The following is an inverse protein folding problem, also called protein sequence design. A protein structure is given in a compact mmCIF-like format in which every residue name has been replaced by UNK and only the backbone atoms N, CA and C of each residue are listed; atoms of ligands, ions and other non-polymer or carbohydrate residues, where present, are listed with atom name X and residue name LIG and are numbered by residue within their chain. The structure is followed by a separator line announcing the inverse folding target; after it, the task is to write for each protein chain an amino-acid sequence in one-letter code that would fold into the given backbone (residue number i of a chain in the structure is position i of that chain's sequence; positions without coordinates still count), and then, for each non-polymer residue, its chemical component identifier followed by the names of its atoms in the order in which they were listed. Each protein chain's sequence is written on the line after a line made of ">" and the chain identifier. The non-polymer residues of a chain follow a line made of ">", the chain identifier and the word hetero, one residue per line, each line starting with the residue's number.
data_IF_451681925556
#
_entry.id   IF_451681925556
#
_cell.length_a   1.000
_cell.length_b   1.000
_cell.length_c   1.000
_cell.angle_alpha   90.00
_cell.angle_beta   90.00
_cell.angle_gamma   90.00
#
_symmetry.space_group_name_H-M   'P 1'
#
loop_
_entity.id
_entity.type
_entity.pdbx_description
1 polymer ?
#
# COMPACT_ATOMS: atom_id res chain seq x y z
N UNK A 1 -9.52 19.79 -7.38
CA UNK A 1 -9.90 18.78 -7.00
C UNK A 1 -10.98 18.97 -5.63
N UNK A 2 -12.02 19.48 -5.66
CA UNK A 2 -13.20 19.97 -5.04
C UNK A 2 -13.68 18.33 -4.81
N UNK A 3 -14.04 17.61 -3.90
CA UNK A 3 -14.57 16.45 -3.49
C UNK A 3 -13.98 15.49 -2.82
N UNK A 4 -12.43 15.38 -2.74
CA UNK A 4 -12.11 14.10 -2.71
C UNK A 4 -12.62 13.06 -1.39
N UNK A 5 -13.23 13.50 -0.11
CA UNK A 5 -14.10 13.12 0.62
C UNK A 5 -15.32 12.94 0.54
N UNK A 6 -16.25 13.23 -0.70
CA UNK A 6 -17.31 13.34 -0.82
C UNK A 6 -17.73 11.32 -1.09
N UNK A 7 -18.59 11.09 -0.11
CA UNK A 7 -19.60 9.73 -0.13
C UNK A 7 -19.16 9.41 -1.41
N UNK A 8 -18.59 7.81 -2.17
CA UNK A 8 -18.84 7.77 -3.47
C UNK A 8 -17.90 8.06 -4.54
N UNK A 9 -17.27 9.23 -3.82
CA UNK A 9 -15.85 9.52 -5.20
C UNK A 9 -14.87 8.61 -5.84
N UNK A 10 -14.91 7.77 -4.44
CA UNK A 10 -13.71 6.56 -5.28
C UNK A 10 -13.82 5.96 -6.58
N UNK A 11 -12.76 5.02 -7.31
CA UNK A 11 -12.88 4.97 -8.35
C UNK A 11 -13.36 3.65 -8.44
N UNK A 12 -13.29 3.00 -7.54
CA UNK A 12 -13.50 1.29 -7.46
C UNK A 12 -14.86 1.03 -6.52
N UNK A 13 -15.79 0.03 -6.66
CA UNK A 13 -16.36 -0.59 -6.07
C UNK A 13 -16.80 -2.09 -5.80
N UNK A 14 -16.75 -2.53 -4.88
CA UNK A 14 -16.35 -3.63 -4.43
C UNK A 14 -17.68 -4.75 -4.43
N UNK A 15 -17.56 -5.91 -4.35
CA UNK A 15 -19.11 -6.68 -3.93
C UNK A 15 -19.92 -6.37 -3.11
N UNK A 16 -19.06 -5.68 -2.11
CA UNK A 16 -20.18 -5.84 -0.89
C UNK A 16 -20.50 -4.38 -1.27
N UNK A 17 -19.77 -3.41 -2.01
CA UNK A 17 -20.74 -2.08 -2.80
C UNK A 17 -21.84 -1.73 -3.35
N UNK A 18 -21.46 -3.16 -4.14
CA UNK A 18 -22.76 -3.41 -5.54
C UNK A 18 -24.16 -4.27 -4.79
N UNK A 19 -23.83 -5.26 -4.00
CA UNK A 19 -24.81 -6.05 -3.61
C UNK A 19 -25.49 -5.51 -1.91
N UNK A 20 -24.59 -4.77 -0.99
CA UNK A 20 -25.00 -4.82 -0.11
C UNK A 20 -24.30 -3.01 0.72
N UNK A 21 -24.75 -2.36 -0.07
CA UNK A 21 -24.24 -1.03 0.26
C UNK A 21 -25.14 -0.67 1.47
N UNK A 22 -25.33 -0.16 2.82
CA UNK A 22 -25.48 0.30 3.90
C UNK A 22 -26.42 -0.64 4.59
N UNK A 23 -26.15 -2.09 3.97
CA UNK A 23 -26.97 -3.06 4.78
C UNK A 23 -27.48 -3.31 6.07
N UNK A 24 -25.83 -2.84 6.92
CA UNK A 24 -26.42 -3.02 8.02
C UNK A 24 -26.07 -1.67 9.09
N UNK A 25 -26.05 -0.73 8.36
CA UNK A 25 -25.57 0.53 9.27
C UNK A 25 -26.19 2.01 7.80
N UNK A 26 -26.33 3.03 8.23
CA UNK A 26 -26.81 3.85 7.25
C UNK A 26 -25.65 4.74 7.27
N UNK A 27 -24.27 4.70 8.32
CA UNK A 27 -23.06 5.31 7.85
C UNK A 27 -21.97 5.02 7.41
N UNK A 28 -22.08 3.11 7.44
CA UNK A 28 -21.10 2.40 6.67
C UNK A 28 -21.45 1.81 5.98
N UNK A 29 -20.63 2.26 4.61
CA UNK A 29 -21.17 1.67 2.83
C UNK A 29 -20.98 0.30 3.08
N UNK A 30 -19.75 -0.38 3.52
CA UNK A 30 -19.56 -1.44 3.27
C UNK A 30 -18.93 -2.46 4.74
N UNK A 31 -19.71 -2.56 5.46
CA UNK A 31 -19.77 -2.23 7.12
C UNK A 31 -18.68 -4.35 7.16
N UNK A 32 -18.62 -5.17 6.63
CA UNK A 32 -17.76 -6.50 6.56
C UNK A 32 -16.50 -6.17 6.16
N UNK A 33 -15.95 -5.34 5.11
CA UNK A 33 -14.90 -4.75 4.36
C UNK A 33 -14.40 -3.67 5.37
N UNK A 34 -15.50 -2.60 6.20
CA UNK A 34 -15.08 -1.94 6.73
C UNK A 34 -13.91 -2.47 8.30
N UNK A 35 -14.90 -3.85 9.05
CA UNK A 35 -14.68 -4.34 10.25
C UNK A 35 -13.26 -5.15 10.15
N UNK A 36 -13.15 -6.19 9.00
CA UNK A 36 -12.18 -6.74 8.47
C UNK A 36 -10.53 -6.05 8.60
N UNK A 37 -11.01 -4.99 8.15
CA UNK A 37 -9.42 -4.23 8.76
C UNK A 37 -8.86 -3.87 9.90
N UNK A 38 -9.87 -4.51 11.00
CA UNK A 38 -9.26 -4.53 12.54
C UNK A 38 -8.16 -5.23 12.55
N UNK A 39 -8.33 -6.80 11.98
CA UNK A 39 -7.07 -7.49 11.59
C UNK A 39 -5.60 -6.62 11.29
N UNK A 40 -5.80 -5.79 10.10
CA UNK A 40 -4.54 -5.53 9.70
C UNK A 40 -3.57 -4.25 10.81
N UNK A 41 -4.80 -3.57 11.37
CA UNK A 41 -4.10 -3.02 12.79
C UNK A 41 -3.52 -3.52 13.81
N UNK A 42 -4.44 -4.46 14.13
CA UNK A 42 -3.85 -5.22 15.16
C UNK A 42 -2.68 -5.42 14.84
N UNK A 43 -2.63 -6.67 13.41
CA UNK A 43 -0.95 -6.81 13.03
C UNK A 43 -0.25 -5.63 12.59
N UNK A 44 -0.21 -4.58 12.34
CA UNK A 44 0.62 -3.26 12.28
C UNK A 44 0.68 -3.03 13.61
N UNK A 45 -0.02 -3.07 14.37
CA UNK A 45 -0.23 -2.68 15.90
C UNK A 45 1.35 -3.52 16.69
N UNK A 46 1.30 -4.77 16.86
CA UNK A 46 2.12 -5.55 17.41
C UNK A 46 3.33 -5.68 16.31
N UNK A 47 3.70 -5.42 15.28
CA UNK A 47 4.42 -5.12 14.23
C UNK A 47 5.49 -4.38 15.12
N UNK A 48 4.99 -3.19 14.95
CA UNK A 48 5.19 -1.69 15.55
C UNK A 48 5.80 -2.05 17.14
N UNK A 49 5.26 -2.64 18.03
CA UNK A 49 5.64 -2.60 19.23
C UNK A 49 6.42 -3.93 19.17
N UNK A 50 6.83 -4.57 18.22
CA UNK A 50 7.74 -5.54 18.38
C UNK A 50 8.81 -5.15 17.69
N UNK A 51 8.89 -4.46 16.59
CA UNK A 51 10.06 -3.75 16.23
C UNK A 51 10.66 -2.74 17.32
N UNK A 52 9.97 -2.04 18.39
CA UNK A 52 10.40 -1.27 19.12
C UNK A 52 11.28 -1.94 20.06
N UNK A 53 10.15 -2.87 20.42
CA UNK A 53 10.93 -3.96 21.76
C UNK A 53 12.67 -4.50 21.61
N UNK A 54 12.18 -4.69 20.01
CA UNK A 54 13.78 -5.82 19.88
C UNK A 54 14.55 -4.78 19.00
N UNK A 55 14.33 -3.54 19.27
CA UNK A 55 14.98 -2.88 18.44
C UNK A 55 15.71 -2.76 16.91
N UNK A 56 14.59 -3.42 16.15
CA UNK A 56 14.41 -4.39 15.00
C UNK A 56 15.40 -2.78 14.35
N UNK A 57 16.02 -3.11 12.99
CA UNK A 57 16.21 -2.05 12.11
C UNK A 57 14.67 -1.21 11.54
N UNK A 58 14.90 0.17 11.29
CA UNK A 58 13.88 0.95 11.01
C UNK A 58 13.45 0.50 9.97
N UNK A 59 13.42 0.24 9.00
CA UNK A 59 12.63 -0.54 7.68
C UNK A 59 11.28 -1.28 8.45
N UNK A 60 11.46 -2.35 9.26
CA UNK A 60 10.65 -2.83 9.99
C UNK A 60 9.73 -1.87 10.77
N UNK A 61 9.80 -1.30 11.13
CA UNK A 61 8.70 -0.05 11.83
C UNK A 61 8.14 0.82 11.34
N UNK A 62 9.04 1.10 9.80
CA UNK A 62 8.37 1.99 8.92
C UNK A 62 7.34 1.08 7.80
N UNK A 63 7.57 -0.25 7.58
CA UNK A 63 6.44 -1.07 7.52
C UNK A 63 5.07 -1.15 7.90
N UNK A 64 5.69 -1.29 9.15
CA UNK A 64 4.54 -1.59 9.98
C UNK A 64 3.72 0.23 10.04
N UNK A 65 4.25 0.94 10.19
CA UNK A 65 3.90 2.18 9.47
C UNK A 65 2.77 2.46 9.11
N UNK A 66 3.47 2.12 7.34
CA UNK A 66 2.56 2.11 6.11
C UNK A 66 1.38 1.00 6.63
N UNK A 67 1.62 -0.30 6.85
CA UNK A 67 0.49 -1.10 6.81
C UNK A 67 -0.87 -0.65 8.00
N UNK A 68 -0.29 -0.32 9.35
CA UNK A 68 -1.41 1.05 9.74
C UNK A 68 -1.58 1.80 9.17
N UNK A 69 -1.26 2.49 8.24
CA UNK A 69 -2.14 3.54 7.34
C UNK A 69 -3.09 2.87 6.14
N UNK A 70 -2.18 1.67 5.68
CA UNK A 70 -3.53 0.92 4.72
C UNK A 70 -4.49 0.48 5.56
N UNK A 71 -4.39 -0.40 6.96
CA UNK A 71 -6.23 -0.62 7.36
C UNK A 71 -6.62 0.61 7.84
N UNK A 72 -6.30 1.95 8.31
CA UNK A 72 -6.76 3.30 8.53
C UNK A 72 -7.48 3.55 7.50
N UNK A 73 -6.54 3.78 5.99
CA UNK A 73 -7.01 4.31 5.15
C UNK A 73 -8.25 3.61 4.04
N UNK A 74 -8.27 2.22 4.29
CA UNK A 74 -9.44 1.33 4.09
C UNK A 74 -10.68 1.05 4.83
N UNK A 75 -10.23 0.94 5.98
CA UNK A 75 -11.70 1.71 6.85
C UNK A 75 -12.47 2.78 6.81
N UNK A 76 -11.61 3.59 5.97
CA UNK A 76 -12.19 4.86 5.84
C UNK A 76 -12.87 4.91 4.56
N UNK A 77 -12.04 4.20 3.55
CA UNK A 77 -12.84 3.78 1.76
C UNK A 77 -13.77 3.13 2.43
N UNK A 78 -13.96 1.97 2.53
CA UNK A 78 -15.07 0.77 2.88
C UNK A 78 -16.21 1.59 3.82
N UNK A 79 -15.49 2.22 4.40
CA UNK A 79 -17.03 3.30 5.38
C UNK A 79 -17.86 4.36 4.08
N UNK A 80 -16.79 5.11 3.99
CA UNK A 80 -17.51 6.48 2.93
C UNK A 80 -17.45 5.74 0.97
N UNK A 81 -16.68 5.16 0.52
CA UNK A 81 -16.11 5.07 -0.67
C UNK A 81 -15.80 6.16 -0.84
N UNK A 82 -14.84 7.46 0.12
CA UNK A 82 -14.00 8.71 -0.54
C UNK A 82 -12.97 8.47 -1.38
N UNK A 83 -12.46 9.03 -2.07
CA UNK A 83 -11.37 8.91 -3.19
C UNK A 83 -10.11 9.08 -2.23
N UNK A 84 -10.18 10.34 -1.36
CA UNK A 84 -9.07 10.23 -0.46
C UNK A 84 -8.99 8.93 0.67
N UNK A 85 -9.93 8.40 1.37
CA UNK A 85 -9.83 7.06 1.69
C UNK A 85 -9.39 6.17 1.05
N UNK A 86 -9.41 6.28 -0.71
CA UNK A 86 -8.39 4.75 -0.98
C UNK A 86 -7.67 5.60 -0.88
N UNK A 87 -6.85 6.58 -1.12
CA UNK A 87 -5.20 6.90 -1.63
C UNK A 87 -4.75 6.33 -0.29
N UNK A 88 -5.57 6.99 0.64
CA UNK A 88 -4.88 6.46 2.25
C UNK A 88 -4.58 4.75 2.50
N UNK A 89 -5.76 4.08 1.92
CA UNK A 89 -5.10 2.86 1.15
C UNK A 89 -4.03 2.26 0.89
N UNK A 90 -4.29 2.82 -0.53
CA UNK A 90 -3.92 2.23 -1.82
C UNK A 90 -2.00 2.41 -1.83
N UNK A 91 -1.60 3.96 -1.64
CA UNK A 91 -0.23 4.59 -1.53
C UNK A 91 0.21 4.23 -0.24
N UNK A 92 -0.18 4.06 0.89
CA UNK A 92 0.73 3.19 1.86
C UNK A 92 1.20 1.89 1.13
N UNK A 93 -0.03 0.77 0.79
CA UNK A 93 0.73 0.08 0.14
C UNK A 93 1.70 0.12 -0.73
N UNK A 94 1.83 0.48 -1.68
CA UNK A 94 2.55 0.75 -2.84
C UNK A 94 4.08 1.67 -2.02
N UNK A 95 3.86 2.65 -1.28
CA UNK A 95 4.96 2.70 -0.20
C UNK A 95 5.96 1.80 0.06
N UNK A 96 4.95 0.72 0.95
CA UNK A 96 5.94 -0.07 1.49
C UNK A 96 6.59 -0.91 0.60
N UNK A 97 5.79 -1.58 -0.84
CA UNK A 97 6.60 -2.09 -1.83
C UNK A 97 7.43 -1.36 -2.28
N UNK A 98 7.75 -0.26 -2.28
CA UNK A 98 8.79 0.64 -2.90
C UNK A 98 9.99 0.70 -1.50
N UNK A 99 9.75 0.54 -0.38
CA UNK A 99 10.55 0.50 1.16
C UNK A 99 11.34 -0.52 1.02
N UNK A 100 10.79 -2.10 0.50
CA UNK A 100 11.04 -3.06 0.81
C UNK A 100 12.64 -3.28 -0.90
N UNK A 101 12.11 -2.95 -1.94
CA UNK A 101 12.90 -2.75 -2.68
C UNK A 101 14.44 -1.95 -2.30
N UNK A 102 14.35 -1.05 -1.72
CA UNK A 102 15.64 -0.58 -0.68
C UNK A 102 16.24 -0.87 -0.16
N UNK A 103 15.61 -2.01 0.59
CA UNK A 103 15.73 -2.84 1.66
C UNK A 103 17.08 -3.86 1.10
N UNK A 104 16.63 -4.34 -0.38
CA UNK A 104 17.48 -5.44 -1.02
C UNK A 104 18.79 -4.75 -1.47
N UNK A 105 19.36 -3.61 -0.90
CA UNK A 105 20.34 -2.86 -1.25
C UNK A 105 21.79 -3.77 -0.79
N UNK A 106 22.55 -4.48 -1.46
CA UNK A 106 23.86 -5.27 -0.56
C UNK A 106 23.81 -6.68 -0.19
N UNK A 107 22.11 -7.08 -0.24
CA UNK A 107 21.76 -8.49 0.11
C UNK A 107 22.32 -9.70 -0.61
N UNK A 108 22.39 -9.47 -1.97
CA UNK A 108 22.67 -10.26 -3.42
C UNK A 108 23.77 -9.02 -3.83
N UNK A 109 24.94 -10.35 -4.82
CA UNK A 109 25.33 -9.50 -6.09
C UNK A 109 25.01 -9.23 -7.21
N UNK A 110 23.76 -9.13 -7.44
CA UNK A 110 22.68 -8.21 -8.63
C UNK A 110 22.17 -7.44 -8.00
N UNK A 111 22.00 -6.98 -6.57
CA UNK A 111 21.18 -5.72 -5.89
C UNK A 111 22.67 -5.02 -4.90
N UNK A 112 23.88 -4.65 -5.79
CA UNK A 112 24.76 -4.20 -5.61
C UNK A 112 25.52 -3.41 -6.45
N UNK A 113 26.69 -2.43 -6.03
CA UNK A 113 27.57 -1.63 -7.05
C UNK A 113 26.71 -0.51 -7.72
N UNK A 114 27.19 0.17 -8.29
CA UNK A 114 26.57 1.40 -9.34
C UNK A 114 25.47 0.94 -10.01
N UNK A 115 25.44 -0.44 -11.08
CA UNK A 115 24.04 -0.64 -11.60
C UNK A 115 22.97 -0.62 -10.82
N UNK A 116 22.71 -1.57 -9.47
CA UNK A 116 21.84 -1.19 -9.02
C UNK A 116 21.39 -0.09 -8.76
N UNK A 117 22.57 1.11 -8.34
CA UNK A 117 21.71 1.96 -7.81
C UNK A 117 21.42 2.48 -8.72
N UNK A 118 21.64 2.78 -9.73
CA UNK A 118 20.79 3.76 -10.88
C UNK A 118 19.52 2.62 -11.13
N UNK A 119 19.16 1.39 -11.25
CA UNK A 119 17.79 0.88 -11.33
C UNK A 119 17.16 1.15 -10.07
N UNK A 120 17.37 1.00 -8.99
CA UNK A 120 16.88 1.90 -7.95
C UNK A 120 16.73 4.06 -7.93
N UNK A 121 16.79 4.15 -8.56
CA UNK A 121 17.15 5.50 -9.08
C UNK A 121 16.08 5.53 -10.32
N UNK A 122 16.08 4.82 -11.33
CA UNK A 122 14.99 4.85 -11.97
C UNK A 122 14.19 4.18 -11.86
N UNK A 123 14.18 3.09 -10.90
CA UNK A 123 12.67 2.77 -10.22
C UNK A 123 11.75 3.43 -9.43
N UNK A 124 13.06 4.22 -8.59
CA UNK A 124 12.30 5.93 -7.84
C UNK A 124 11.62 6.73 -8.60
N UNK A 125 12.18 7.18 -9.76
CA UNK A 125 11.70 8.05 -10.86
C UNK A 125 10.15 8.12 -11.13
N UNK A 126 10.14 6.56 -11.74
CA UNK A 126 8.81 5.73 -12.30
C UNK A 126 7.28 5.80 -11.18
N UNK A 127 8.28 5.26 -10.41
CA UNK A 127 7.14 5.32 -9.28
C UNK A 127 6.87 6.18 -8.78
N UNK A 128 7.75 7.17 -8.36
CA UNK A 128 6.86 8.89 -8.47
C UNK A 128 6.41 9.60 -9.51
N UNK A 129 6.68 9.06 -10.70
CA UNK A 129 5.38 9.84 -11.38
C UNK A 129 4.46 9.00 -11.82
N UNK A 130 4.34 7.89 -11.31
CA UNK A 130 3.09 6.88 -11.03
C UNK A 130 2.43 7.32 -9.97
N UNK A 131 2.31 7.59 -8.78
CA UNK A 131 1.90 8.18 -7.96
C UNK A 131 1.53 9.90 -8.05
N UNK A 132 2.34 10.83 -8.46
CA UNK A 132 1.79 12.15 -9.23
C UNK A 132 1.13 12.19 -9.85
N UNK A 133 0.74 11.00 -10.88
CA UNK A 133 -0.29 11.11 -11.75
C UNK A 133 -1.38 10.52 -11.27
N UNK A 134 -1.40 9.74 -10.19
CA UNK A 134 -2.67 9.04 -9.06
C UNK A 134 -3.35 10.09 -8.33
N UNK A 135 -2.44 11.00 -7.89
CA UNK A 135 -2.59 11.77 -6.76
C UNK A 135 -3.31 13.05 -7.69
N UNK A 136 -2.59 13.09 -9.10
CA UNK A 136 -3.43 14.72 -9.30
C UNK A 136 -4.60 14.45 -10.52
N UNK A 137 -4.51 13.30 -11.21
CA UNK A 137 -5.46 12.54 -12.16
C UNK A 137 -6.30 11.65 -11.50
N UNK A 138 -6.72 11.36 -10.45
CA UNK A 138 -7.32 10.01 -10.11
C UNK A 138 -6.95 8.80 -10.81
N UNK A 139 -6.10 8.39 -11.46
CA UNK A 139 -5.78 7.46 -12.24
C UNK A 139 -5.70 5.93 -11.62
N UNK A 140 -6.81 5.76 -11.35
CA UNK A 140 -6.47 4.55 -10.74
C UNK A 140 -5.96 3.12 -11.31
N UNK A 141 -5.70 3.01 -12.46
CA UNK A 141 -5.32 2.25 -13.15
C UNK A 141 -3.62 2.13 -12.81
N UNK A 142 -3.15 3.80 -13.10
CA UNK A 142 -1.65 3.48 -12.98
C UNK A 142 -1.26 2.98 -11.65
N UNK A 143 -1.79 3.07 -10.33
CA UNK A 143 -1.44 2.75 -9.18
C UNK A 143 -1.67 1.32 -9.26
N UNK A 144 -2.71 0.58 -9.98
CA UNK A 144 -2.97 -1.32 -9.70
C UNK A 144 -1.51 -1.30 -10.39
N UNK A 145 -1.20 -1.11 -11.88
CA UNK A 145 -0.51 -1.74 -13.11
C UNK A 145 0.80 -1.12 -12.26
N UNK A 146 1.00 0.05 -11.65
CA UNK A 146 2.84 0.38 -10.82
C UNK A 146 2.54 -0.94 -9.85
N UNK A 147 1.93 -0.90 -8.78
CA UNK A 147 1.60 -1.46 -7.41
C UNK A 147 2.11 -2.84 -8.04
N UNK A 148 1.13 -3.16 -8.98
CA UNK A 148 1.18 -5.05 -9.30
C UNK A 148 3.15 -5.63 -9.56
N UNK A 149 3.53 -4.23 -10.47
CA UNK A 149 4.80 -4.70 -11.44
C UNK A 149 5.69 -4.42 -10.30
N UNK A 150 5.30 -3.48 -8.81
CA UNK A 150 6.47 -3.60 -7.53
C UNK A 150 6.59 -5.10 -7.04
N UNK A 151 5.25 -5.72 -7.21
CA UNK A 151 5.00 -6.88 -6.43
C UNK A 151 5.64 -7.98 -7.24
N UNK A 152 5.34 -8.08 -8.61
CA UNK A 152 6.04 -8.99 -9.24
C UNK A 152 7.29 -8.77 -9.40
N UNK A 153 7.94 -7.47 -9.79
CA UNK A 153 9.31 -7.89 -9.67
C UNK A 153 10.12 -7.44 -8.48
N UNK A 154 10.00 -7.36 -7.11
CA UNK A 154 10.01 -7.80 -6.04
C UNK A 154 10.42 -9.47 -5.66
N UNK A 155 9.06 -9.79 -6.02
CA UNK A 155 9.47 -11.75 -6.05
C UNK A 155 10.48 -12.10 -7.17
N UNK A 156 10.56 -11.37 -8.58
CA UNK A 156 12.05 -12.21 -9.56
C UNK A 156 12.62 -12.31 -8.77
N UNK A 157 13.41 -10.98 -8.14
CA UNK A 157 14.22 -10.18 -7.74
C UNK A 157 14.85 -11.41 -6.02
N UNK A 158 13.97 -11.73 -5.65
CA UNK A 158 14.06 -12.54 -4.33
C UNK A 158 13.41 -14.02 -4.20
N UNK A 159 12.77 -14.28 -5.43
CA UNK A 159 12.45 -15.60 -5.53
C UNK A 159 13.38 -16.28 -6.31
N UNK A 160 14.35 -15.95 -6.89
CA UNK A 160 16.05 -16.59 -7.14
C UNK A 160 16.23 -16.92 -6.20
N UNK A 161 16.13 -16.65 -4.77
CA UNK A 161 17.08 -16.96 -3.72
C UNK A 161 16.89 -18.62 -3.33
N UNK A 162 17.49 -19.48 -4.05
CA UNK A 162 17.39 -20.83 -3.95
C UNK A 162 18.28 -20.93 -2.46
N UNK A 163 17.88 -20.60 -0.87
CA UNK A 163 18.94 -20.79 -0.27
C UNK A 163 19.63 -22.32 -0.59
N UNK A 164 21.04 -22.88 -0.36
CA UNK A 164 21.84 -23.65 -0.08
C UNK A 164 21.74 -24.20 0.92
#
# INVERSE_FOLDING_TARGET
>A
MAGGWEAGSGHVVWCEGVTHLHRFSPLIAEMFNTISNIATLMAAGYGLTRARRKRLPRAFGFSDLCLLSVGLGSMVFHATRSFYGEMMDELPMSAMAFGYMWCLKGTHKYTSGRTWSLVLAVYSLVVAIAWGSYLFYGWYDVFTTSFTAQEVGRTCICGGQVYP
#
